data_IF_968976465708
#
_entry.id   IF_968976465708
#
_cell.length_a   1.000
_cell.length_b   1.000
_cell.length_c   1.000
_cell.angle_alpha   90.00
_cell.angle_beta   90.00
_cell.angle_gamma   90.00
#
_symmetry.space_group_name_H-M   'P 1'
#
loop_
_entity.id
_entity.type
_entity.pdbx_description
1 polymer ?
#
# COMPACT_ATOMS: atom_id res chain seq x y z
N UNK A 1 -58.17 -4.87 -35.03
CA UNK A 1 -58.97 -5.84 -33.65
C UNK A 1 -57.19 -5.95 -32.37
N UNK A 2 -58.24 -5.50 -31.34
CA UNK A 2 -57.50 -5.43 -30.52
C UNK A 2 -56.35 -5.00 -29.17
N UNK A 3 -56.31 -4.17 -28.97
CA UNK A 3 -55.06 -3.58 -27.89
C UNK A 3 -55.45 -4.43 -26.56
N UNK A 4 -54.36 -4.71 -25.90
CA UNK A 4 -54.23 -5.00 -24.42
C UNK A 4 -52.99 -3.95 -23.98
N UNK A 5 -53.95 -2.75 -23.19
CA UNK A 5 -52.94 -1.85 -22.69
C UNK A 5 -52.95 -2.86 -21.10
N UNK A 6 -51.76 -3.48 -20.61
CA UNK A 6 -51.27 -3.61 -19.14
C UNK A 6 -50.51 -2.68 -18.31
N UNK A 7 -51.56 -2.09 -17.77
CA UNK A 7 -51.05 -1.21 -16.63
C UNK A 7 -50.89 -1.83 -15.41
N UNK A 8 -49.32 -2.03 -15.17
CA UNK A 8 -49.36 -2.42 -13.77
C UNK A 8 -48.09 -0.97 -13.01
N UNK A 9 -49.73 -0.82 -12.00
CA UNK A 9 -48.78 0.19 -10.89
C UNK A 9 -47.77 -0.06 -10.24
N UNK A 10 -46.31 0.27 -10.71
CA UNK A 10 -45.16 0.09 -9.64
C UNK A 10 -45.38 0.78 -8.29
N UNK A 11 -45.96 0.32 -6.89
CA UNK A 11 -46.23 0.30 -5.90
C UNK A 11 -44.24 0.33 -5.39
N UNK A 12 -43.94 1.44 -4.28
CA UNK A 12 -42.53 1.28 -3.81
C UNK A 12 -42.18 0.26 -3.41
N UNK A 13 -41.53 -0.50 -4.06
CA UNK A 13 -40.77 -1.52 -3.66
C UNK A 13 -39.98 -1.70 -2.64
N UNK A 14 -39.74 -2.08 -1.57
CA UNK A 14 -38.86 -2.44 -0.83
C UNK A 14 -37.23 -2.20 -1.19
N UNK A 15 -36.43 -1.34 -1.28
CA UNK A 15 -34.66 -1.43 -1.68
C UNK A 15 -34.47 -2.56 -1.46
N UNK A 16 -33.63 -3.60 -2.47
CA UNK A 16 -32.65 -4.58 -2.06
C UNK A 16 -31.97 -4.96 -1.35
N UNK A 17 -31.99 -5.46 0.17
CA UNK A 17 -31.43 -5.80 0.34
C UNK A 17 -30.03 -5.85 -0.01
N UNK A 18 -29.11 -5.23 0.42
CA UNK A 18 -27.29 -4.84 -0.17
C UNK A 18 -26.80 -6.70 0.35
N UNK A 19 -27.59 -6.59 1.09
CA UNK A 19 -26.94 -8.09 2.01
C UNK A 19 -27.34 -9.36 1.88
N UNK A 20 -28.87 -9.18 0.83
CA UNK A 20 -29.55 -10.09 0.34
C UNK A 20 -29.43 -11.29 0.16
N UNK A 21 -29.84 -12.07 1.09
CA UNK A 21 -29.22 -13.65 1.89
C UNK A 21 -29.02 -14.42 0.60
N UNK A 22 -27.66 -15.06 -0.03
CA UNK A 22 -27.48 -16.30 -0.79
C UNK A 22 -28.25 -17.29 0.24
N UNK A 23 -29.48 -18.08 -0.17
CA UNK A 23 -29.42 -19.38 0.47
C UNK A 23 -28.55 -19.83 0.94
N UNK A 24 -29.25 -20.63 1.99
CA UNK A 24 -27.86 -21.53 2.52
C UNK A 24 -27.35 -22.52 1.86
N UNK A 25 -26.13 -21.82 0.90
CA UNK A 25 -25.47 -22.72 0.11
C UNK A 25 -24.65 -23.57 1.16
N UNK A 26 -24.49 -24.94 0.75
CA UNK A 26 -23.24 -25.91 1.76
C UNK A 26 -22.09 -24.87 2.03
N UNK A 27 -21.76 -24.74 3.44
CA UNK A 27 -20.73 -24.95 4.14
C UNK A 27 -19.32 -24.48 2.93
N UNK A 28 -18.65 -23.58 2.65
CA UNK A 28 -17.37 -23.65 1.97
C UNK A 28 -16.67 -24.59 2.59
N UNK A 29 -16.06 -25.55 1.24
CA UNK A 29 -15.21 -26.93 1.54
C UNK A 29 -14.12 -25.58 1.99
N UNK A 30 -13.32 -26.55 3.16
CA UNK A 30 -12.46 -25.54 4.42
C UNK A 30 -11.26 -25.64 3.25
N UNK A 31 -11.04 -26.06 2.16
CA UNK A 31 -9.76 -25.59 1.52
C UNK A 31 -10.07 -24.51 0.56
N UNK A 32 -11.25 -24.02 0.34
CA UNK A 32 -11.69 -22.97 -0.52
C UNK A 32 -10.98 -21.61 0.63
N UNK A 33 -10.19 -20.66 0.13
CA UNK A 33 -9.81 -19.49 0.70
C UNK A 33 -8.47 -19.86 1.25
N UNK A 34 -7.73 -20.76 1.76
CA UNK A 34 -6.63 -20.79 1.69
C UNK A 34 -5.54 -20.79 0.75
N UNK A 35 -4.69 -19.77 1.22
CA UNK A 35 -3.71 -19.53 0.29
C UNK A 35 -2.50 -20.21 0.53
N UNK A 36 -1.65 -20.74 -0.62
CA UNK A 36 -0.90 -21.37 -0.38
C UNK A 36 0.66 -21.11 0.96
N UNK A 37 1.43 -22.29 1.33
CA UNK A 37 2.31 -21.68 2.24
C UNK A 37 3.47 -21.58 1.38
N UNK A 38 4.76 -20.93 1.63
CA UNK A 38 5.89 -20.86 1.06
C UNK A 38 6.37 -22.26 1.00
N UNK A 39 6.70 -23.09 0.03
CA UNK A 39 7.49 -24.18 0.01
C UNK A 39 9.11 -24.38 0.71
N UNK A 40 9.34 -22.61 0.76
CA UNK A 40 11.03 -21.97 1.78
C UNK A 40 11.16 -20.89 2.18
N UNK A 41 11.43 -20.66 3.23
CA UNK A 41 11.92 -19.57 4.00
C UNK A 41 12.91 -19.57 4.40
N UNK A 42 14.32 -19.09 4.00
CA UNK A 42 15.35 -19.28 4.38
C UNK A 42 16.50 -18.03 4.40
N UNK A 43 16.96 -17.90 5.06
CA UNK A 43 18.40 -16.78 5.64
C UNK A 43 19.77 -17.45 4.68
N UNK A 44 19.90 -16.48 3.53
CA UNK A 44 22.17 -16.78 3.32
C UNK A 44 22.58 -16.55 4.27
N UNK A 45 23.84 -17.32 3.72
CA UNK A 45 25.25 -16.45 5.31
C UNK A 45 25.48 -15.46 5.18
N UNK A 46 24.70 -14.43 3.89
CA UNK A 46 24.98 -12.81 4.27
C UNK A 46 23.87 -12.27 4.47
N UNK A 47 22.93 -12.58 5.06
CA UNK A 47 21.55 -12.20 5.38
C UNK A 47 20.14 -11.72 4.43
N UNK A 48 20.81 -12.36 3.46
CA UNK A 48 19.52 -12.25 2.36
C UNK A 48 18.40 -13.41 2.94
N UNK A 49 17.31 -12.90 2.81
CA UNK A 49 16.23 -13.93 3.12
C UNK A 49 15.76 -14.00 2.13
N UNK A 50 15.42 -15.80 1.60
CA UNK A 50 14.60 -16.49 0.50
C UNK A 50 13.71 -16.70 0.37
N UNK A 51 12.50 -16.28 -0.23
CA UNK A 51 11.34 -17.25 0.37
C UNK A 51 10.27 -17.45 -1.18
N UNK A 52 9.93 -19.21 -0.99
CA UNK A 52 9.64 -19.76 -2.31
C UNK A 52 8.35 -19.96 -2.16
N UNK A 53 7.61 -19.88 -3.25
CA UNK A 53 6.23 -20.37 -3.70
C UNK A 53 6.05 -21.26 -5.28
N UNK A 54 6.33 -22.30 -5.21
CA UNK A 54 5.90 -23.41 -6.46
C UNK A 54 4.18 -23.29 -6.53
N UNK A 55 3.85 -22.51 -7.82
CA UNK A 55 2.59 -22.27 -7.94
C UNK A 55 3.21 -22.45 -10.00
N UNK A 56 2.72 -23.39 -10.31
CA UNK A 56 3.49 -23.80 -11.58
C UNK A 56 1.83 -23.92 -12.73
N UNK A 57 1.47 -22.78 -12.31
CA UNK A 57 0.04 -22.56 -13.17
C UNK A 57 0.20 -22.51 -14.66
N UNK A 58 1.43 -21.06 -15.03
CA UNK A 58 2.29 -21.00 -16.43
C UNK A 58 3.77 -21.14 -16.12
N UNK A 59 4.65 -21.44 -17.39
CA UNK A 59 5.89 -21.58 -17.07
C UNK A 59 6.38 -20.30 -16.87
N UNK A 60 6.42 -19.41 -15.81
CA UNK A 60 7.08 -18.47 -15.15
C UNK A 60 7.19 -18.31 -13.88
N UNK A 61 8.17 -17.42 -13.97
CA UNK A 61 8.51 -17.06 -11.82
C UNK A 61 8.39 -15.18 -11.86
N UNK A 62 7.70 -15.15 -11.04
CA UNK A 62 7.70 -13.59 -10.80
C UNK A 62 9.03 -13.74 -9.36
N UNK A 63 9.48 -12.46 -9.59
CA UNK A 63 10.62 -12.21 -8.95
C UNK A 63 10.33 -10.53 -8.10
N UNK A 64 10.48 -10.96 -6.71
CA UNK A 64 9.90 -9.34 -6.05
C UNK A 64 11.74 -9.27 -5.21
N UNK A 65 12.24 -8.47 -5.25
CA UNK A 65 13.75 -7.80 -4.21
C UNK A 65 13.44 -7.00 -3.84
N UNK A 66 13.17 -6.91 -2.59
CA UNK A 66 13.04 -5.99 -1.27
C UNK A 66 14.56 -5.50 -0.64
N UNK A 67 15.10 -4.12 -1.11
CA UNK A 67 16.54 -4.07 -0.48
C UNK A 67 15.86 -2.77 0.74
N UNK A 68 16.21 -3.12 2.35
CA UNK A 68 16.27 -2.30 2.83
C UNK A 68 17.02 -1.08 3.09
N UNK A 69 16.94 -0.10 3.15
CA UNK A 69 17.72 1.31 3.91
C UNK A 69 17.38 2.32 4.80
N UNK A 70 18.52 2.20 5.29
CA UNK A 70 18.08 3.36 6.75
C UNK A 70 18.35 4.59 6.43
N UNK A 71 17.48 4.98 5.75
CA UNK A 71 17.41 6.74 5.37
C UNK A 71 17.71 7.33 6.47
N UNK A 72 18.85 8.21 6.77
CA UNK A 72 19.04 9.47 8.09
C UNK A 72 18.18 10.85 7.14
N UNK A 73 18.03 11.08 5.88
CA UNK A 73 17.24 12.32 5.69
C UNK A 73 16.30 12.62 4.16
N UNK A 74 16.05 13.48 4.38
CA UNK A 74 15.22 13.50 2.71
C UNK A 74 15.95 13.13 1.55
N UNK A 75 17.41 13.95 1.80
CA UNK A 75 18.69 13.31 0.71
C UNK A 75 18.93 11.93 0.28
N UNK A 76 18.71 11.31 1.74
CA UNK A 76 18.71 9.66 1.35
C UNK A 76 17.69 8.82 0.27
N UNK A 77 16.59 9.16 0.97
CA UNK A 77 15.42 9.45 0.08
C UNK A 77 15.10 9.80 -1.26
N UNK A 78 15.61 10.74 -1.49
CA UNK A 78 15.06 11.46 -2.70
C UNK A 78 16.89 10.51 -3.47
N UNK A 79 17.87 10.36 -3.10
CA UNK A 79 18.90 9.69 -3.63
C UNK A 79 18.46 8.09 -3.73
N UNK A 80 18.04 7.37 -3.08
CA UNK A 80 17.14 6.24 -2.97
C UNK A 80 16.50 6.28 -4.66
N UNK A 81 15.40 7.25 -4.71
CA UNK A 81 14.64 7.60 -5.81
C UNK A 81 15.06 7.32 -6.91
N UNK A 82 16.45 8.08 -7.03
CA UNK A 82 17.26 8.30 -8.31
C UNK A 82 17.96 7.56 -8.71
N UNK A 83 18.22 6.72 -7.57
CA UNK A 83 19.03 5.45 -8.27
C UNK A 83 18.28 4.25 -8.56
N UNK A 84 17.01 4.01 -7.74
CA UNK A 84 16.24 3.32 -8.61
C UNK A 84 15.67 3.43 -10.13
N UNK A 85 15.88 5.00 -10.68
CA UNK A 85 15.59 4.66 -12.14
C UNK A 85 16.40 4.79 -12.97
N UNK A 86 18.84 4.94 -12.06
CA UNK A 86 19.41 4.60 -12.84
C UNK A 86 19.66 3.34 -12.78
N UNK A 87 19.39 2.54 -12.12
CA UNK A 87 19.52 0.94 -11.75
C UNK A 87 19.26 0.12 -13.42
N UNK A 88 17.99 0.20 -13.85
CA UNK A 88 18.10 -0.75 -15.45
C UNK A 88 18.76 -0.07 -16.30
N UNK A 89 19.79 1.06 -16.53
CA UNK A 89 20.15 1.40 -17.24
C UNK A 89 21.70 1.30 -17.77
N UNK A 90 21.88 -0.10 -17.13
CA UNK A 90 22.72 -1.10 -16.83
C UNK A 90 24.01 -1.23 -16.21
N UNK A 91 24.68 -2.38 -16.17
CA UNK A 91 25.73 -2.57 -14.99
C UNK A 91 27.28 -2.22 -14.95
N UNK A 92 28.09 -2.41 -14.47
CA UNK A 92 29.63 -2.01 -14.71
C UNK A 92 29.81 -3.11 -16.05
N UNK A 93 29.37 -4.01 -16.49
CA UNK A 93 29.38 -5.21 -17.47
C UNK A 93 29.18 -4.84 -18.89
N UNK A 94 27.56 -3.89 -18.22
CA UNK A 94 27.05 -3.68 -19.85
C UNK A 94 26.49 -2.73 -19.78
N UNK A 95 25.82 -1.79 -21.07
CA UNK A 95 25.80 -0.73 -21.38
C UNK A 95 23.71 -1.04 -20.79
N UNK A 96 23.19 0.05 -21.72
CA UNK A 96 21.77 -0.26 -21.20
C UNK A 96 20.98 -1.05 -22.29
N UNK A 97 21.47 -0.56 -23.46
CA UNK A 97 20.84 -1.71 -24.66
C UNK A 97 21.30 -3.08 -24.45
N UNK A 98 22.68 -3.36 -23.97
CA UNK A 98 22.86 -4.78 -23.69
C UNK A 98 22.40 -5.72 -22.91
N UNK A 99 22.45 -4.42 -21.65
CA UNK A 99 20.96 -5.16 -20.69
C UNK A 99 20.00 -5.37 -21.01
N UNK A 100 19.21 -4.61 -21.36
CA UNK A 100 18.17 -4.90 -22.22
C UNK A 100 18.05 -6.00 -22.71
N UNK A 101 18.81 -6.47 -23.71
CA UNK A 101 18.91 -7.45 -24.73
C UNK A 101 18.95 -8.91 -24.04
N UNK A 102 20.03 -8.81 -22.60
CA UNK A 102 20.36 -9.85 -22.19
C UNK A 102 18.94 -10.30 -21.41
N UNK A 103 18.21 -9.49 -21.00
CA UNK A 103 16.92 -9.75 -20.10
C UNK A 103 16.28 -10.25 -21.16
N UNK A 104 15.53 -9.60 -21.89
CA UNK A 104 15.02 -10.06 -23.58
C UNK A 104 15.23 -11.21 -23.84
N UNK A 105 16.44 -11.41 -23.90
CA UNK A 105 17.01 -12.71 -24.49
C UNK A 105 15.75 -14.18 -23.42
N UNK A 106 15.80 -14.01 -22.38
CA UNK A 106 15.48 -14.57 -21.63
C UNK A 106 13.92 -14.49 -21.38
N UNK A 107 13.36 -13.88 -22.30
CA UNK A 107 12.06 -13.39 -21.64
C UNK A 107 11.43 -12.33 -20.52
N UNK A 108 12.54 -12.00 -19.70
CA UNK A 108 12.65 -11.57 -18.63
C UNK A 108 12.42 -9.86 -18.62
N UNK A 109 11.93 -9.20 -17.70
CA UNK A 109 11.32 -7.61 -17.40
C UNK A 109 12.21 -7.31 -16.02
N UNK A 110 12.80 -6.42 -15.60
CA UNK A 110 12.96 -6.08 -14.32
C UNK A 110 12.52 -4.58 -13.87
N UNK A 111 11.74 -4.02 -13.35
CA UNK A 111 11.25 -2.88 -13.13
C UNK A 111 11.84 -2.45 -11.71
N UNK A 112 12.29 -1.10 -11.37
CA UNK A 112 13.15 -0.29 -9.90
C UNK A 112 12.05 0.38 -9.47
N UNK A 113 11.64 0.39 -8.18
CA UNK A 113 11.04 1.75 -7.75
C UNK A 113 12.04 1.97 -5.96
N UNK A 114 11.60 3.08 -5.47
CA UNK A 114 12.30 2.76 -4.00
C UNK A 114 10.82 3.75 -3.24
N UNK A 115 10.71 3.71 -1.95
CA UNK A 115 9.93 4.29 -1.55
C UNK A 115 10.95 4.99 -0.18
N UNK A 116 10.76 5.57 0.82
CA UNK A 116 11.46 5.89 2.35
C UNK A 116 12.25 4.91 2.67
N UNK A 117 11.87 3.61 2.62
CA UNK A 117 12.17 2.35 3.37
C UNK A 117 13.33 1.57 2.33
N UNK A 118 12.75 1.57 1.61
CA UNK A 118 12.83 0.27 0.70
C UNK A 118 13.71 0.50 -0.65
N UNK A 119 14.84 0.06 -1.24
CA UNK A 119 14.35 0.07 -3.14
C UNK A 119 13.88 -1.14 -3.29
N UNK A 120 13.32 -1.61 -4.28
CA UNK A 120 12.41 -2.66 -4.69
C UNK A 120 12.95 -2.96 -5.96
N UNK A 121 13.03 -4.14 -6.87
CA UNK A 121 12.78 -4.76 -7.95
C UNK A 121 11.95 -5.79 -8.09
N UNK A 122 10.88 -5.86 -8.96
CA UNK A 122 9.93 -6.31 -9.18
C UNK A 122 10.63 -6.79 -10.86
N UNK A 123 10.24 -8.04 -11.19
CA UNK A 123 10.25 -8.62 -12.45
C UNK A 123 9.47 -10.24 -12.67
N UNK A 124 9.89 -10.75 -13.60
CA UNK A 124 9.52 -12.22 -13.87
C UNK A 124 10.53 -12.78 -15.10
N UNK A 125 10.81 -13.92 -15.28
CA UNK A 125 11.12 -14.63 -16.01
C UNK A 125 10.53 -15.78 -17.04
N UNK A 126 11.11 -16.39 -17.80
CA UNK A 126 10.64 -17.95 -18.02
C UNK A 126 11.43 -18.75 -16.82
N UNK A 127 10.67 -19.69 -16.33
CA UNK A 127 11.10 -20.79 -15.46
C UNK A 127 12.27 -21.45 -15.59
N UNK A 128 12.60 -21.64 -17.30
CA UNK A 128 13.90 -22.35 -17.52
C UNK A 128 15.37 -21.53 -17.43
N UNK A 129 14.99 -19.92 -17.46
CA UNK A 129 15.53 -18.95 -16.99
C UNK A 129 16.13 -18.18 -15.95
N UNK A 130 15.56 -18.71 -15.41
CA UNK A 130 15.41 -18.40 -13.71
C UNK A 130 17.13 -18.01 -12.82
N UNK A 131 17.86 -18.95 -12.96
CA UNK A 131 19.15 -19.08 -12.66
C UNK A 131 19.82 -17.59 -13.33
N UNK A 132 19.93 -17.53 -15.04
CA UNK A 132 20.42 -16.36 -15.76
C UNK A 132 19.91 -15.44 -15.37
N UNK A 133 18.54 -15.15 -15.04
CA UNK A 133 17.97 -13.37 -14.81
C UNK A 133 18.23 -12.96 -13.08
N UNK A 134 18.44 -14.29 -12.43
CA UNK A 134 18.78 -14.03 -10.91
C UNK A 134 20.17 -13.35 -11.00
N UNK A 135 21.29 -13.96 -11.69
CA UNK A 135 22.66 -13.14 -11.99
C UNK A 135 22.63 -12.02 -12.36
N UNK A 136 21.65 -12.14 -13.48
CA UNK A 136 21.69 -10.19 -14.26
C UNK A 136 20.85 -9.70 -13.18
N UNK A 137 19.96 -9.64 -12.13
CA UNK A 137 19.33 -8.91 -11.23
C UNK A 137 20.49 -8.53 -10.20
N UNK A 138 20.93 -9.60 -9.67
CA UNK A 138 22.16 -9.68 -8.84
C UNK A 138 23.39 -8.27 -9.14
N UNK A 139 23.58 -8.70 -10.81
CA UNK A 139 24.73 -7.21 -11.35
C UNK A 139 23.91 -6.61 -11.24
N UNK A 140 22.56 -5.99 -11.83
CA UNK A 140 21.87 -4.88 -11.25
C UNK A 140 21.89 -4.13 -10.16
N UNK A 141 21.56 -4.56 -9.11
CA UNK A 141 21.76 -4.18 -7.69
C UNK A 141 23.44 -3.73 -6.96
N UNK A 142 24.25 -4.52 -7.39
CA UNK A 142 25.43 -5.09 -6.83
C UNK A 142 26.39 -4.07 -7.44
N UNK A 143 26.37 -4.04 -8.67
CA UNK A 143 27.51 -3.45 -10.00
C UNK A 143 26.71 -2.01 -10.41
N UNK A 144 25.55 -1.49 -10.60
CA UNK A 144 24.96 -0.74 -11.47
C UNK A 144 26.03 0.73 -12.09
N UNK A 145 25.95 0.35 -13.55
CA UNK A 145 26.21 1.54 -13.86
C UNK A 145 26.10 2.86 -13.89
N UNK A 146 27.17 3.97 -13.60
CA UNK A 146 26.15 5.44 -12.92
C UNK A 146 26.80 6.27 -13.82
N UNK A 147 26.40 6.24 -14.53
CA UNK A 147 27.13 7.00 -16.09
C UNK A 147 26.44 8.17 -15.93
N UNK A 148 27.18 9.39 -15.82
CA UNK A 148 26.97 10.47 -15.63
C UNK A 148 25.58 11.32 -16.58
N UNK A 149 25.47 10.84 -17.69
CA UNK A 149 24.90 11.55 -18.80
C UNK A 149 23.64 10.91 -18.23
N UNK A 150 23.38 9.63 -17.80
CA UNK A 150 21.74 8.92 -17.53
C UNK A 150 22.04 9.21 -16.14
N UNK A 151 22.28 9.61 -15.19
CA UNK A 151 22.29 10.70 -14.11
C UNK A 151 21.42 11.61 -13.88
N UNK A 152 22.02 12.11 -14.85
CA UNK A 152 21.96 13.71 -15.61
C UNK A 152 20.48 14.10 -15.60
N UNK A 153 19.92 13.01 -16.62
CA UNK A 153 18.78 13.03 -17.62
C UNK A 153 17.76 12.69 -16.75
N UNK A 154 18.19 11.09 -15.77
CA UNK A 154 17.05 10.74 -14.44
C UNK A 154 16.81 11.96 -13.39
N UNK A 155 17.89 12.68 -12.63
CA UNK A 155 17.83 13.20 -11.93
C UNK A 155 16.81 14.93 -12.46
N UNK A 156 16.97 15.27 -13.59
CA UNK A 156 16.11 16.11 -14.84
C UNK A 156 14.14 15.56 -14.55
N UNK A 157 14.17 14.45 -14.65
CA UNK A 157 13.53 13.61 -15.19
C UNK A 157 12.41 13.54 -13.86
N UNK A 158 13.41 13.13 -12.74
CA UNK A 158 13.16 13.18 -11.37
C UNK A 158 12.33 14.33 -10.60
N UNK A 159 13.40 15.08 -10.84
CA UNK A 159 12.98 16.96 -10.09
C UNK A 159 11.41 17.49 -10.58
N UNK A 160 11.22 17.13 -12.25
CA UNK A 160 10.11 17.32 -12.59
C UNK A 160 8.94 16.51 -12.25
N UNK A 161 9.09 14.99 -12.16
CA UNK A 161 7.99 14.25 -12.08
C UNK A 161 7.57 14.41 -10.45
N UNK A 162 8.52 14.96 -9.62
CA UNK A 162 8.20 14.90 -8.14
C UNK A 162 7.79 16.88 -8.03
N UNK A 163 7.74 17.42 -8.54
CA UNK A 163 7.46 19.12 -8.90
C UNK A 163 5.90 18.66 -9.47
N UNK A 164 5.51 17.60 -10.71
CA UNK A 164 4.06 18.21 -11.17
C UNK A 164 3.36 17.18 -10.05
N UNK A 165 4.09 15.91 -9.08
CA UNK A 165 3.24 15.41 -8.57
C UNK A 165 2.88 16.34 -7.07
N UNK A 166 3.63 17.21 -6.28
CA UNK A 166 3.02 18.32 -5.61
C UNK A 166 1.78 19.46 -6.27
N UNK A 167 1.77 19.49 -7.27
CA UNK A 167 0.50 20.11 -7.75
C UNK A 167 -0.87 19.30 -7.47
N UNK A 168 -0.85 18.00 -7.72
CA UNK A 168 -1.81 16.87 -7.67
C UNK A 168 -2.70 16.95 -5.84
N UNK A 169 -3.73 17.34 -5.95
CA UNK A 169 -4.71 17.64 -4.67
C UNK A 169 -4.49 16.36 -3.79
N UNK A 170 -4.58 15.13 -4.71
CA UNK A 170 -3.93 14.10 -3.44
C UNK A 170 -3.18 14.04 -3.22
N UNK A 171 -1.62 14.66 -4.05
CA UNK A 171 -0.59 14.73 -3.22
C UNK A 171 -0.13 15.85 -2.56
N UNK A 172 -0.79 16.76 -2.60
CA UNK A 172 -1.06 17.61 -1.22
C UNK A 172 -1.27 17.55 -0.36
N UNK A 173 -2.69 16.61 -0.35
CA UNK A 173 -3.39 16.10 0.91
C UNK A 173 -2.92 15.33 1.78
N UNK A 174 -2.36 14.78 0.97
CA UNK A 174 -1.22 13.51 1.46
C UNK A 174 0.10 14.14 2.57
N UNK A 175 0.86 14.56 1.81
CA UNK A 175 1.79 15.53 1.94
C UNK A 175 1.60 16.25 3.48
N UNK A 176 0.23 17.10 3.34
CA UNK A 176 -0.03 17.79 4.50
C UNK A 176 -0.02 16.97 5.82
N UNK A 177 -1.45 15.97 5.15
CA UNK A 177 -1.56 14.57 6.45
C UNK A 177 -0.59 14.30 6.85
N UNK A 178 0.73 13.85 6.37
CA UNK A 178 1.87 13.65 7.30
C UNK A 178 2.87 14.30 7.87
N UNK A 179 2.78 15.68 7.30
CA UNK A 179 2.97 16.77 8.43
C UNK A 179 2.34 16.81 9.03
N UNK A 180 1.11 16.72 9.53
CA UNK A 180 0.23 16.90 10.93
C UNK A 180 0.56 15.50 11.36
N UNK A 181 0.84 14.50 10.88
CA UNK A 181 0.83 13.33 11.85
C UNK A 181 2.17 13.35 12.41
N UNK A 182 3.05 13.72 11.68
CA UNK A 182 4.87 13.30 12.33
C UNK A 182 5.47 14.72 12.05
N UNK A 183 5.32 15.76 12.35
CA UNK A 183 5.84 17.01 12.20
C UNK A 183 6.25 17.21 10.82
N UNK A 184 6.93 18.58 11.02
CA UNK A 184 7.62 19.12 9.21
C UNK A 184 9.07 18.03 8.94
N UNK A 185 9.66 18.07 10.00
CA UNK A 185 11.19 17.26 9.51
C UNK A 185 10.95 16.16 9.30
N UNK A 186 9.79 15.02 10.14
CA UNK A 186 9.75 13.47 9.73
C UNK A 186 8.84 13.41 8.42
N UNK A 187 7.82 14.59 8.43
CA UNK A 187 7.45 14.28 7.04
C UNK A 187 8.26 14.52 5.38
N UNK A 188 9.21 15.24 5.49
CA UNK A 188 10.30 15.92 4.91
C UNK A 188 10.52 14.56 3.91
N UNK A 189 11.20 13.67 5.51
CA UNK A 189 11.82 12.33 5.36
C UNK A 189 11.35 11.40 4.65
N UNK A 190 9.75 11.20 4.33
CA UNK A 190 9.29 9.95 3.43
C UNK A 190 8.95 10.83 2.18
N UNK A 191 9.20 11.76 1.45
CA UNK A 191 9.44 11.99 0.04
C UNK A 191 10.71 12.05 -0.34
N UNK A 192 10.41 12.11 -1.68
CA UNK A 192 11.93 13.27 -2.66
C UNK A 192 11.68 14.35 -2.69
N UNK A 193 12.22 15.20 -2.32
CA UNK A 193 12.37 16.67 -2.95
C UNK A 193 12.73 17.51 -4.29
N UNK A 194 11.91 17.96 -4.83
CA UNK A 194 12.52 18.56 -6.72
C UNK A 194 13.72 19.12 -5.83
N UNK A 195 13.92 19.82 -5.27
CA UNK A 195 15.30 20.61 -5.29
C UNK A 195 16.58 19.58 -4.64
N UNK A 196 16.58 18.63 -4.00
CA UNK A 196 17.08 17.86 -3.20
C UNK A 196 17.14 16.67 -4.89
N UNK A 197 16.57 16.24 -5.64
CA UNK A 197 16.91 15.73 -6.74
C UNK A 197 17.15 16.37 -7.94
N UNK A 198 17.52 18.02 -8.21
CA UNK A 198 18.15 18.32 -8.91
C UNK A 198 19.42 18.86 -8.82
N UNK A 199 19.63 18.16 -7.27
CA UNK A 199 20.89 18.64 -6.65
C UNK A 199 22.02 17.59 -6.33
N UNK A 200 20.92 16.56 -6.33
CA UNK A 200 21.53 14.85 -6.73
C UNK A 200 23.01 14.76 -7.51
N UNK A 201 24.14 14.18 -6.89
CA UNK A 201 25.05 13.61 -7.96
C UNK A 201 25.56 12.74 -8.22
N UNK A 202 26.43 12.24 -8.89
CA UNK A 202 26.43 10.56 -8.86
C UNK A 202 27.25 9.88 -7.77
N UNK A 203 28.17 11.14 -7.53
CA UNK A 203 28.77 10.77 -6.03
C UNK A 203 27.86 10.50 -5.17
N UNK A 204 26.92 10.88 -4.78
CA UNK A 204 25.90 10.57 -4.00
C UNK A 204 25.20 9.32 -4.18
N UNK A 205 24.74 9.12 -5.19
CA UNK A 205 24.39 7.35 -5.49
C UNK A 205 25.76 6.58 -5.25
N UNK A 206 26.78 7.01 -5.60
CA UNK A 206 27.54 5.62 -5.34
C UNK A 206 28.04 6.01 -3.75
N UNK A 207 27.92 6.55 -3.23
CA UNK A 207 27.92 6.63 -1.84
C UNK A 207 26.75 5.56 -0.87
N UNK A 208 25.33 6.12 -1.60
CA UNK A 208 24.60 5.71 -1.09
C UNK A 208 23.96 4.20 -1.08
N UNK A 209 24.41 3.86 -2.55
CA UNK A 209 24.78 2.44 -2.60
C UNK A 209 25.82 1.56 -1.93
N UNK A 210 27.13 2.16 -2.14
CA UNK A 210 27.89 1.48 -1.18
C UNK A 210 27.59 1.35 0.71
N UNK A 211 27.63 2.29 1.38
CA UNK A 211 27.09 2.86 2.73
C UNK A 211 25.79 2.14 3.27
N UNK A 212 24.52 1.66 2.11
CA UNK A 212 23.09 1.43 2.38
C UNK A 212 22.50 -0.11 1.92
N UNK A 213 22.86 0.03 1.04
CA UNK A 213 22.34 -1.25 0.42
C UNK A 213 23.07 -2.65 0.45
N UNK A 214 22.74 -3.37 1.30
CA UNK A 214 23.33 -5.00 0.98
C UNK A 214 22.49 -6.05 1.25
N UNK A 215 22.82 -7.00 1.51
CA UNK A 215 21.99 -7.88 1.64
C UNK A 215 21.20 -8.21 3.10
N UNK A 216 21.95 -7.58 3.76
CA UNK A 216 21.32 -7.76 5.40
C UNK A 216 19.90 -7.10 5.41
N UNK A 217 18.87 -8.45 6.16
CA UNK A 217 17.71 -7.96 5.67
C UNK A 217 16.69 -7.27 4.62
N UNK A 218 17.90 -7.81 3.03
CA UNK A 218 16.93 -7.70 1.87
C UNK A 218 16.09 -8.94 1.99
N UNK A 219 15.32 -9.43 1.36
CA UNK A 219 14.10 -10.57 0.89
C UNK A 219 14.13 -10.47 -0.51
N UNK A 220 13.89 -11.72 -0.67
CA UNK A 220 13.90 -11.92 -2.48
C UNK A 220 12.75 -12.94 -2.75
N UNK A 221 11.68 -12.73 -3.07
CA UNK A 221 10.49 -13.66 -3.16
C UNK A 221 10.43 -13.94 -4.54
N UNK A 222 10.34 -15.63 -4.41
CA UNK A 222 10.05 -15.95 -6.34
C UNK A 222 8.93 -17.02 -6.20
N UNK A 223 7.92 -16.26 -6.65
CA UNK A 223 6.92 -17.00 -6.89
C UNK A 223 6.05 -17.80 -8.24
N UNK A 224 6.04 -19.08 -8.78
CA UNK A 224 5.79 -20.15 -9.76
C UNK A 224 6.21 -21.41 -10.07
N UNK A 225 6.46 -21.52 -11.37
CA UNK A 225 6.54 -22.59 -12.15
C UNK A 225 8.81 -22.73 -11.68
N UNK A 226 8.64 -23.70 -10.51
CA UNK A 226 10.27 -23.76 -10.10
C UNK A 226 10.81 -24.76 -8.98
N UNK A 227 11.65 -25.61 -9.16
CA UNK A 227 11.85 -26.68 -8.18
C UNK A 227 12.60 -25.77 -7.01
N UNK A 228 11.69 -25.61 -5.69
CA UNK A 228 12.06 -24.81 -4.66
C UNK A 228 13.75 -25.07 -4.43
N UNK A 229 14.06 -25.92 -4.12
CA UNK A 229 15.88 -26.70 -3.78
C UNK A 229 16.41 -25.75 -4.89
N UNK A 230 16.52 -25.96 -6.40
CA UNK A 230 16.63 -25.34 -7.20
C UNK A 230 17.32 -23.91 -7.14
N UNK A 231 15.84 -23.64 -7.17
CA UNK A 231 15.50 -21.81 -6.94
C UNK A 231 16.54 -21.23 -5.54
N UNK A 232 16.74 -21.84 -4.36
CA UNK A 232 17.50 -21.19 -3.40
C UNK A 232 19.25 -21.70 -3.77
N UNK A 233 19.27 -22.81 -4.47
CA UNK A 233 20.80 -22.74 -5.02
C UNK A 233 21.09 -21.92 -6.10
N UNK A 234 20.02 -21.24 -7.06
CA UNK A 234 20.02 -20.17 -8.10
C UNK A 234 20.63 -19.28 -7.08
N UNK A 235 19.38 -18.74 -6.21
CA UNK A 235 19.36 -17.60 -5.51
C UNK A 235 20.84 -17.60 -4.43
N UNK A 236 21.48 -18.52 -4.13
CA UNK A 236 23.02 -18.49 -3.42
C UNK A 236 23.78 -18.20 -4.44
N UNK A 237 24.00 -18.83 -5.40
CA UNK A 237 24.88 -18.16 -6.18
C UNK A 237 25.10 -17.14 -6.71
N UNK A 238 23.67 -16.90 -7.23
CA UNK A 238 23.71 -15.15 -7.77
C UNK A 238 23.87 -14.17 -6.84
N UNK A 239 23.06 -14.42 -4.97
CA UNK A 239 23.69 -13.37 -4.37
C UNK A 239 24.86 -13.46 -2.99
N UNK A 240 24.95 -14.78 -3.20
CA UNK A 240 26.06 -15.39 -1.72
C UNK A 240 27.15 -14.49 -1.77
N UNK A 241 27.54 -13.98 -2.83
CA UNK A 241 28.58 -13.02 -2.38
C UNK A 241 28.33 -11.53 -2.13
N UNK A 242 27.25 -11.06 -2.17
CA UNK A 242 26.74 -9.73 -1.96
C UNK A 242 27.15 -9.69 -0.63
N UNK A 243 27.59 -8.73 -0.31
CA UNK A 243 28.03 -7.53 0.89
C UNK A 243 26.58 -7.51 1.54
N UNK A 244 27.07 -7.86 3.11
CA UNK A 244 26.03 -7.75 4.18
C UNK A 244 25.47 -6.64 4.68
N UNK A 245 26.26 -5.63 4.24
CA UNK A 245 25.78 -4.32 4.45
C UNK A 245 25.78 -3.96 5.75
N UNK A 246 25.46 -2.77 5.94
CA UNK A 246 24.97 -2.30 6.98
C UNK A 246 23.52 -2.80 8.29
N UNK A 247 22.78 -2.90 7.22
CA UNK A 247 21.31 -3.99 7.43
C UNK A 247 20.67 -2.50 7.59
N UNK A 248 19.50 -2.60 7.08
CA UNK A 248 18.07 -1.86 7.27
C UNK A 248 17.85 -1.69 8.57
N UNK A 249 18.07 -1.07 9.56
CA UNK A 249 17.60 -0.57 10.73
C UNK A 249 16.60 -0.02 10.09
N UNK A 250 15.14 -0.85 9.66
CA UNK A 250 14.24 -0.12 9.09
C UNK A 250 13.54 0.69 10.08
N UNK A 251 13.72 2.36 9.47
CA UNK A 251 13.67 3.49 9.98
C UNK A 251 11.66 3.34 10.78
N UNK A 252 11.85 2.81 11.98
CA UNK A 252 10.89 3.34 12.77
C UNK A 252 10.06 4.21 12.81
N UNK A 253 8.46 4.37 12.17
CA UNK A 253 7.91 5.55 12.14
C UNK A 253 7.40 6.00 13.67
N UNK A 254 8.23 7.65 13.50
CA UNK A 254 8.08 7.67 14.44
C UNK A 254 6.07 7.77 15.50
N UNK A 255 6.55 8.44 16.95
CA UNK A 255 5.11 8.49 18.10
C UNK A 255 4.44 9.27 16.91
N UNK A 256 2.62 9.11 16.53
CA UNK A 256 1.14 9.31 16.24
C UNK A 256 1.28 10.91 17.15
N UNK A 257 1.18 12.13 16.28
CA UNK A 257 0.50 12.73 17.13
C UNK A 257 -0.88 13.05 17.11
N UNK A 258 -1.90 13.16 18.44
CA UNK A 258 -2.89 13.41 18.99
C UNK A 258 -3.88 13.52 18.22
N UNK A 259 -4.79 13.06 18.02
CA UNK A 259 -6.19 13.65 17.23
C UNK A 259 -6.49 15.29 17.51
N UNK A 260 -7.24 15.96 16.77
CA UNK A 260 -7.15 17.34 16.97
C UNK A 260 -8.07 17.97 15.68
N UNK A 261 -8.16 19.40 14.97
CA UNK A 261 -9.11 19.75 14.24
C UNK A 261 -8.60 19.35 13.04
N UNK A 262 -9.55 19.31 12.11
CA UNK A 262 -8.82 19.17 10.91
C UNK A 262 -8.38 20.77 9.86
N UNK A 263 -7.39 20.17 9.63
CA UNK A 263 -6.37 21.80 8.57
C UNK A 263 -6.67 21.65 6.78
N UNK A 264 -7.31 23.13 6.76
CA UNK A 264 -7.10 23.14 5.82
C UNK A 264 -5.90 23.40 4.69
N UNK A 265 -5.49 22.75 3.30
CA UNK A 265 -4.64 23.13 2.81
C UNK A 265 -5.48 23.71 1.76
N UNK A 266 -5.52 25.04 1.25
CA UNK A 266 -6.03 26.42 0.08
C UNK A 266 -5.75 25.78 -1.05
N UNK A 267 -6.73 25.44 -1.59
CA UNK A 267 -6.59 25.80 -3.47
C UNK A 267 -7.38 26.69 -4.09
N UNK A 268 -7.23 27.80 -4.30
CA UNK A 268 -8.07 28.59 -5.01
C UNK A 268 -8.48 28.43 -5.73
N UNK A 269 -10.08 28.58 -6.32
CA UNK A 269 -10.56 28.12 -7.83
C UNK A 269 -10.78 26.52 -7.86
N UNK A 270 -10.41 25.73 -6.73
CA UNK A 270 -10.88 24.24 -6.66
C UNK A 270 -12.30 23.86 -6.64
N UNK A 271 -12.61 23.23 -7.83
CA UNK A 271 -14.03 23.08 -7.80
C UNK A 271 -14.28 21.65 -7.16
N UNK A 272 -13.38 20.92 -6.88
CA UNK A 272 -13.50 19.49 -5.80
C UNK A 272 -12.38 19.73 -4.68
N UNK A 273 -12.84 18.84 -4.05
CA UNK A 273 -12.55 18.99 -2.69
C UNK A 273 -11.95 17.83 -2.13
N UNK A 274 -10.51 17.00 -1.42
CA UNK A 274 -9.87 15.72 -1.19
C UNK A 274 -9.81 16.10 0.66
N UNK A 275 -10.59 15.33 1.13
CA UNK A 275 -10.58 14.85 2.87
C UNK A 275 -10.08 13.82 2.91
N UNK A 276 -8.61 13.99 3.77
CA UNK A 276 -8.22 12.87 3.63
C UNK A 276 -8.23 12.81 5.62
N UNK A 277 -8.77 11.98 6.55
CA UNK A 277 -8.42 11.39 7.70
C UNK A 277 -8.02 10.38 8.49
N UNK A 278 -7.09 10.40 9.15
CA UNK A 278 -6.59 9.61 10.00
C UNK A 278 -6.52 9.15 11.93
N UNK A 279 -6.24 7.95 11.76
CA UNK A 279 -6.26 7.71 13.51
C UNK A 279 -5.22 7.06 13.69
N UNK A 280 -4.57 6.45 14.62
CA UNK A 280 -3.73 5.60 14.82
C UNK A 280 -4.64 4.05 15.05
N UNK A 281 -3.75 3.06 14.26
CA UNK A 281 -4.71 1.73 14.23
C UNK A 281 -3.14 0.48 14.61
N UNK A 282 -3.48 -0.73 14.82
CA UNK A 282 -2.80 -1.77 15.30
C UNK A 282 -1.83 -2.22 13.97
N UNK A 283 -0.70 -2.08 14.35
CA UNK A 283 0.07 -3.06 13.50
C UNK A 283 -0.61 -4.17 12.90
N UNK A 284 -0.18 -4.76 11.86
CA UNK A 284 0.03 -5.98 11.33
C UNK A 284 -0.04 -7.36 12.25
N UNK A 285 1.13 -7.19 13.20
CA UNK A 285 1.50 -7.86 13.81
C UNK A 285 0.88 -7.97 15.49
N UNK A 286 0.33 -7.27 15.71
CA UNK A 286 -1.19 -7.25 16.58
C UNK A 286 -2.10 -8.03 16.77
N UNK A 287 -2.19 -8.95 17.77
CA UNK A 287 -3.25 -9.52 18.02
C UNK A 287 -4.88 -9.05 18.06
N UNK A 288 -5.03 -7.57 17.52
CA UNK A 288 -6.11 -7.34 18.10
C UNK A 288 -6.42 -6.52 16.38
N UNK A 289 -5.29 -6.56 15.70
CA UNK A 289 -5.43 -6.24 14.23
C UNK A 289 -6.74 -7.14 13.18
N UNK A 290 -7.18 -8.39 13.37
CA UNK A 290 -8.08 -8.75 12.59
C UNK A 290 -9.03 -8.12 13.17
N UNK A 291 -9.40 -7.91 14.27
CA UNK A 291 -10.76 -7.15 14.60
C UNK A 291 -11.02 -6.05 14.39
N UNK A 292 -9.94 -5.22 14.07
CA UNK A 292 -9.61 -3.91 13.70
C UNK A 292 -10.22 -4.25 12.37
N UNK A 293 -9.38 -4.69 11.34
CA UNK A 293 -9.98 -5.09 9.79
C UNK A 293 -10.91 -5.30 9.69
N UNK A 294 -11.46 -6.04 10.28
CA UNK A 294 -13.05 -6.21 10.02
C UNK A 294 -14.01 -4.88 10.47
N UNK A 295 -13.68 -4.40 11.70
CA UNK A 295 -15.11 -2.71 12.23
C UNK A 295 -14.49 -2.56 11.06
N UNK A 296 -13.38 -2.04 10.06
CA UNK A 296 -12.53 -0.92 9.35
C UNK A 296 -13.48 -1.31 7.87
N UNK A 297 -13.68 -2.93 7.39
CA UNK A 297 -14.62 -3.43 6.04
C UNK A 297 -16.03 -2.82 6.42
N UNK A 298 -16.51 -3.01 7.46
CA UNK A 298 -17.97 -2.78 8.16
C UNK A 298 -18.05 -1.44 7.94
N UNK A 299 -17.19 -0.23 8.44
CA UNK A 299 -17.27 1.17 8.21
C UNK A 299 -17.20 1.51 6.74
N UNK A 300 -15.82 1.47 6.45
CA UNK A 300 -16.07 2.31 5.16
C UNK A 300 -15.05 1.64 4.30
N UNK A 301 -14.56 -0.19 4.13
CA UNK A 301 -13.54 -0.71 3.56
C UNK A 301 -14.29 -1.66 2.23
N UNK A 302 -15.14 -1.78 2.43
CA UNK A 302 -15.83 -2.81 1.27
C UNK A 302 -17.66 -1.37 0.45
N UNK A 303 -17.30 -2.01 -0.43
CA UNK A 303 -18.78 -1.43 -1.66
C UNK A 303 -20.07 -1.45 -0.58
N UNK A 304 -20.33 -1.99 0.02
CA UNK A 304 -21.82 -2.14 0.88
C UNK A 304 -21.18 -1.46 2.22
N UNK A 305 -20.29 -0.74 2.51
CA UNK A 305 -20.00 -0.77 4.03
C UNK A 305 -21.04 1.17 4.68
N UNK A 306 -20.80 1.22 5.76
CA UNK A 306 -21.76 2.07 5.91
C UNK A 306 -21.53 3.56 5.42
N UNK A 307 -20.52 4.06 5.70
CA UNK A 307 -19.87 5.35 5.00
C UNK A 307 -20.31 5.24 3.58
N UNK A 308 -19.59 4.41 2.78
CA UNK A 308 -19.88 4.20 1.40
C UNK A 308 -21.30 3.63 1.02
N UNK A 309 -22.36 3.30 1.69
CA UNK A 309 -23.61 3.95 1.14
C UNK A 309 -24.11 5.45 1.55
N UNK A 310 -23.75 5.77 2.48
CA UNK A 310 -24.18 7.28 3.38
C UNK A 310 -23.98 7.82 2.36
N UNK A 311 -22.40 8.26 1.67
CA UNK A 311 -21.63 9.10 0.81
C UNK A 311 -22.32 9.38 -0.20
N UNK A 312 -22.14 7.55 -0.83
CA UNK A 312 -22.24 7.15 -2.48
C UNK A 312 -23.50 7.17 -3.05
N UNK A 313 -24.31 5.94 -2.16
CA UNK A 313 -25.29 5.73 -2.60
C UNK A 313 -26.71 6.86 -2.34
N UNK A 314 -26.50 7.09 -0.77
CA UNK A 314 -28.13 7.81 -0.37
C UNK A 314 -27.72 9.06 -0.60
N UNK A 315 -26.57 9.75 -0.54
CA UNK A 315 -26.29 11.29 -1.13
C UNK A 315 -25.79 11.58 -2.29
N UNK A 316 -25.32 10.87 -2.93
CA UNK A 316 -24.20 11.80 -3.89
C UNK A 316 -22.97 12.47 -3.82
N UNK A 317 -22.42 12.52 -2.56
CA UNK A 317 -21.50 13.66 -2.44
C UNK A 317 -20.66 13.49 -2.88
N UNK A 318 -19.60 11.62 -3.04
CA UNK A 318 -18.15 11.29 -3.38
C UNK A 318 -18.75 10.03 -4.24
N UNK A 319 -17.94 10.12 -5.23
CA UNK A 319 -17.40 8.89 -6.10
C UNK A 319 -16.52 7.91 -5.86
N UNK A 320 -15.01 8.64 -5.11
CA UNK A 320 -13.78 7.82 -4.51
C UNK A 320 -13.95 8.57 -3.48
N UNK A 321 -14.36 7.42 -2.59
CA UNK A 321 -14.56 7.40 -0.88
C UNK A 321 -14.15 6.18 -0.53
N UNK A 322 -13.36 6.16 0.67
CA UNK A 322 -13.68 4.19 1.86
C UNK A 322 -12.72 4.71 2.66
N UNK A 323 -12.38 4.01 3.37
CA UNK A 323 -11.50 3.56 4.45
C UNK A 323 -10.37 2.35 4.50
N UNK A 324 -9.35 2.76 5.07
CA UNK A 324 -8.18 1.60 4.83
C UNK A 324 -7.42 1.45 5.79
N UNK A 325 -6.53 0.31 6.05
CA UNK A 325 -5.78 0.60 6.86
C UNK A 325 -4.27 0.62 6.60
N UNK A 326 -3.61 1.57 6.40
CA UNK A 326 -1.94 1.48 6.42
C UNK A 326 -1.36 0.88 6.82
N UNK A 327 -0.62 0.22 6.61
CA UNK A 327 0.95 -0.60 7.62
C UNK A 327 2.02 0.04 7.29
N UNK A 328 2.61 -0.04 8.17
CA UNK A 328 4.78 0.79 7.75
C UNK A 328 5.15 -0.11 9.06
N UNK A 329 6.21 -0.20 8.78
CA UNK A 329 6.97 -0.72 10.00
C UNK A 329 6.63 -0.52 10.94
N UNK A 330 6.63 -0.46 12.14
CA UNK A 330 6.36 -0.05 13.20
C UNK A 330 5.36 1.09 13.57
N UNK A 331 4.20 1.46 12.61
CA UNK A 331 3.38 1.71 12.89
C UNK A 331 1.96 1.32 11.77
N UNK A 332 0.75 1.48 12.60
CA UNK A 332 -0.63 1.61 11.33
C UNK A 332 -1.42 2.55 11.39
N UNK A 333 -1.84 3.29 10.13
CA UNK A 333 -3.15 3.79 10.56
C UNK A 333 -4.38 3.81 10.02
N UNK A 334 -5.77 4.14 10.33
CA UNK A 334 -6.45 3.97 10.16
C UNK A 334 -6.93 5.23 8.76
N UNK A 335 -7.14 5.10 8.03
CA UNK A 335 -7.38 6.26 7.09
C UNK A 335 -8.82 6.26 6.65
N UNK A 336 -9.22 7.28 6.43
CA UNK A 336 -10.65 8.03 5.80
C UNK A 336 -10.51 8.98 4.70
N UNK A 337 -10.66 8.57 3.13
CA UNK A 337 -10.57 9.13 2.48
C UNK A 337 -12.09 9.57 1.83
N UNK A 338 -12.21 10.67 1.23
CA UNK A 338 -12.87 11.26 0.02
C UNK A 338 -12.40 12.54 -0.44
N UNK A 339 -13.11 12.25 -1.62
CA UNK A 339 -13.16 13.44 -2.98
C UNK A 339 -14.39 13.33 -3.06
N UNK A 340 -14.90 15.32 -3.09
CA UNK A 340 -16.30 15.61 -3.38
C UNK A 340 -16.18 16.53 -3.90
N UNK A 341 -17.16 17.40 -4.90
CA UNK A 341 -17.42 17.99 -5.32
C UNK A 341 -17.45 19.36 -4.13
N UNK A 342 -17.02 20.38 -4.34
CA UNK A 342 -16.76 21.69 -3.43
C UNK A 342 -17.82 21.98 -2.55
N UNK A 343 -18.75 22.22 -3.02
CA UNK A 343 -20.49 22.49 -2.76
C UNK A 343 -20.54 21.50 -1.32
N UNK A 344 -20.38 20.17 -1.64
CA UNK A 344 -20.89 18.98 -0.50
C UNK A 344 -19.25 18.97 -0.13
N UNK A 345 -18.33 19.84 0.28
CA UNK A 345 -17.33 19.25 1.13
C UNK A 345 -17.92 18.97 3.16
N UNK A 346 -18.53 20.04 3.31
CA UNK A 346 -19.19 20.98 4.71
C UNK A 346 -19.91 19.18 4.76
N UNK A 347 -21.38 19.20 3.76
CA UNK A 347 -22.59 17.89 4.20
C UNK A 347 -21.33 16.83 4.62
N UNK A 348 -20.27 16.45 3.53
CA UNK A 348 -19.84 15.14 3.56
C UNK A 348 -18.70 15.06 4.23
N UNK A 349 -18.03 16.38 5.30
CA UNK A 349 -17.39 15.67 6.46
C UNK A 349 -18.73 15.63 7.95
N UNK A 350 -19.80 16.07 7.67
CA UNK A 350 -20.96 16.04 8.77
C UNK A 350 -21.20 14.60 8.45
N UNK A 351 -21.43 14.28 7.63
CA UNK A 351 -21.94 12.53 7.19
C UNK A 351 -20.61 11.87 7.36
N UNK A 352 -19.60 11.81 7.31
CA UNK A 352 -18.04 11.24 8.26
C UNK A 352 -18.37 11.27 9.31
N UNK A 353 -18.19 11.85 9.99
CA UNK A 353 -18.24 12.22 11.39
C UNK A 353 -19.48 11.36 12.07
N UNK A 354 -20.99 11.73 11.51
CA UNK A 354 -21.39 10.81 11.90
C UNK A 354 -21.55 9.60 11.80
N UNK A 355 -21.02 8.91 10.47
CA UNK A 355 -20.92 7.40 10.48
C UNK A 355 -19.91 7.16 11.33
N UNK A 356 -18.78 7.89 11.61
CA UNK A 356 -17.71 7.88 12.79
C UNK A 356 -18.35 7.66 14.01
N UNK A 357 -18.84 8.69 14.57
CA UNK A 357 -19.93 8.39 15.77
C UNK A 357 -20.79 7.37 15.88
N UNK A 358 -21.57 6.68 15.18
CA UNK A 358 -22.22 5.86 15.07
C UNK A 358 -21.63 4.85 14.84
N UNK A 359 -20.19 4.15 14.22
CA UNK A 359 -19.57 2.99 14.44
C UNK A 359 -18.66 3.13 16.03
N UNK A 360 -18.76 4.08 16.87
CA UNK A 360 -18.32 4.00 18.04
C UNK A 360 -19.45 3.64 18.96
N UNK A 361 -20.71 4.28 18.60
CA UNK A 361 -21.81 4.45 19.70
C UNK A 361 -22.92 3.22 19.53
N UNK A 362 -23.07 2.66 18.29
CA UNK A 362 -23.57 1.21 17.67
C UNK A 362 -22.77 0.62 16.95
N UNK A 363 -22.14 -0.22 17.78
CA UNK A 363 -20.83 -1.10 16.96
C UNK A 363 -21.63 -2.20 16.04
N UNK A 364 -20.81 -3.12 15.01
CA UNK A 364 -21.33 -3.66 14.21
C UNK A 364 -21.93 -4.94 14.37
N UNK A 365 -23.01 -5.10 13.80
CA UNK A 365 -24.16 -5.82 13.95
C UNK A 365 -23.56 -7.16 13.74
N UNK A 366 -23.79 -8.46 13.79
CA UNK A 366 -23.32 -9.79 13.82
C UNK A 366 -23.49 -10.28 12.23
N UNK A 367 -24.52 -9.36 11.43
CA UNK A 367 -24.62 -10.19 10.29
C UNK A 367 -23.68 -9.06 9.50
N UNK A 368 -23.24 -7.82 10.03
CA UNK A 368 -22.13 -7.17 9.51
C UNK A 368 -20.71 -7.39 9.56
N UNK A 369 -20.66 -8.14 10.58
CA UNK A 369 -19.50 -8.76 10.93
C UNK A 369 -19.06 -9.80 9.91
N UNK A 370 -20.30 -10.94 9.43
CA UNK A 370 -20.22 -12.19 8.61
C UNK A 370 -20.10 -11.79 7.23
N UNK A 371 -20.24 -10.81 7.02
CA UNK A 371 -20.41 -10.03 5.71
C UNK A 371 -18.92 -9.60 5.49
N UNK A 372 -18.49 -8.63 6.41
CA UNK A 372 -17.11 -8.36 6.60
C UNK A 372 -15.90 -9.56 6.38
N UNK A 373 -16.31 -10.50 7.18
CA UNK A 373 -15.43 -11.76 7.32
C UNK A 373 -15.27 -12.22 5.96
N UNK A 374 -16.94 -12.83 5.58
CA UNK A 374 -16.93 -13.03 3.65
C UNK A 374 -16.00 -12.34 3.30
N UNK A 375 -16.15 -11.13 2.91
CA UNK A 375 -15.37 -10.22 1.88
C UNK A 375 -13.99 -10.64 2.33
N UNK A 376 -13.07 -10.06 3.52
CA UNK A 376 -11.90 -10.02 3.62
C UNK A 376 -11.06 -11.46 3.71
N UNK A 377 -11.99 -12.54 3.54
CA UNK A 377 -11.33 -13.84 2.95
C UNK A 377 -11.66 -13.47 1.72
N UNK A 378 -12.66 -13.91 0.38
CA UNK A 378 -12.76 -13.84 -0.44
C UNK A 378 -11.83 -12.79 -1.35
N UNK A 379 -11.77 -11.13 -0.73
CA UNK A 379 -11.35 -10.12 -1.63
C UNK A 379 -9.06 -10.34 -1.51
N UNK A 380 -9.23 -10.97 -0.21
CA UNK A 380 -7.53 -11.39 -0.17
C UNK A 380 -7.28 -12.69 -1.04
N UNK A 381 -8.21 -13.80 -1.16
CA UNK A 381 -8.04 -14.96 -1.90
C UNK A 381 -7.92 -14.46 -3.75
N UNK A 382 -9.46 -13.78 -3.74
CA UNK A 382 -9.01 -13.11 -5.32
C UNK A 382 -7.81 -12.31 -5.50
N UNK A 383 -7.32 -11.01 -4.34
CA UNK A 383 -6.04 -10.48 -4.58
C UNK A 383 -4.96 -10.80 -5.18
N UNK A 384 -4.82 -12.25 -4.27
CA UNK A 384 -3.85 -13.10 -4.29
C UNK A 384 -3.44 -14.04 -5.82
N UNK A 385 -4.66 -13.76 -6.04
CA UNK A 385 -4.80 -15.39 -7.32
C UNK A 385 -4.34 -15.45 -8.16
N UNK A 386 -3.15 -14.48 -8.85
CA UNK A 386 -1.77 -14.60 -9.95
C UNK A 386 -0.42 -15.07 -8.88
N UNK A 387 0.53 -15.70 -9.70
CA UNK A 387 1.79 -15.44 -9.14
C UNK A 387 2.13 -13.86 -8.72
N UNK A 388 2.40 -13.60 -9.81
CA UNK A 388 3.05 -11.91 -8.91
C UNK A 388 2.21 -11.53 -8.32
N UNK A 389 0.44 -11.26 -7.87
CA UNK A 389 0.13 -11.02 -6.68
C UNK A 389 0.42 -11.71 -5.70
N UNK A 390 0.53 -12.47 -5.76
CA UNK A 390 1.19 -13.30 -4.46
C UNK A 390 2.81 -13.16 -4.24
N UNK A 391 3.48 -12.62 -4.95
CA UNK A 391 4.81 -12.61 -4.77
C UNK A 391 5.06 -11.18 -4.12
N UNK A 392 4.25 -10.63 -4.45
CA UNK A 392 3.96 -8.61 -4.43
C UNK A 392 3.30 -8.86 -2.65
N UNK A 393 2.11 -9.62 -2.67
CA UNK A 393 1.79 -9.69 -1.21
C UNK A 393 2.15 -10.14 -0.42
N UNK A 394 3.65 -11.12 -0.61
CA UNK A 394 3.95 -11.88 0.15
C UNK A 394 5.39 -11.07 0.96
N UNK A 395 6.02 -10.36 -0.70
CA UNK A 395 6.92 -9.28 0.10
C UNK A 395 6.62 -8.43 0.88
N UNK A 396 5.30 -7.68 0.53
CA UNK A 396 4.53 -6.51 1.25
C UNK A 396 4.51 -6.95 2.64
N UNK A 397 4.34 -8.03 3.08
CA UNK A 397 3.69 -8.72 4.56
C UNK A 397 5.48 -8.76 5.02
N UNK A 398 6.36 -9.61 4.42
CA UNK A 398 7.25 -9.47 5.03
C UNK A 398 8.30 -8.59 5.43
N UNK A 399 8.25 -6.90 4.71
CA UNK A 399 8.59 -5.97 4.72
C UNK A 399 7.83 -4.90 5.92
N UNK A 400 6.59 -5.25 6.25
CA UNK A 400 6.06 -5.01 7.40
C UNK A 400 6.18 -5.68 9.02
N UNK A 401 6.59 -7.08 9.12
CA UNK A 401 7.30 -8.02 9.72
C UNK A 401 6.56 -9.09 9.96
N UNK A 402 5.61 -9.72 8.69
CA UNK A 402 4.37 -10.47 9.08
C UNK A 402 5.30 -11.57 8.72
N UNK A 403 4.93 -12.57 9.38
CA UNK A 403 5.34 -13.91 9.00
C UNK A 403 5.26 -14.56 7.16
N UNK A 404 5.89 -15.15 6.56
CA UNK A 404 5.57 -15.57 5.59
C UNK A 404 4.43 -16.50 5.26
N UNK A 405 3.63 -17.35 6.48
CA UNK A 405 2.70 -18.16 6.90
C UNK A 405 1.67 -17.31 6.94
N UNK A 406 1.60 -16.48 7.22
CA UNK A 406 0.16 -15.21 7.63
C UNK A 406 -0.80 -15.74 6.67
N UNK A 407 -0.40 -15.40 5.06
CA UNK A 407 -1.76 -15.69 4.00
C UNK A 407 -2.30 -16.84 4.16
N UNK A 408 -1.08 -17.76 4.74
CA UNK A 408 -2.03 -19.12 4.69
C UNK A 408 -3.14 -19.23 5.93
N UNK A 409 -3.23 -18.44 6.70
CA UNK A 409 -3.52 -18.76 7.94
C UNK A 409 -4.53 -17.50 7.93
N UNK A 410 -4.77 -16.49 6.62
CA UNK A 410 -5.63 -15.19 7.24
C UNK A 410 -6.95 -15.97 7.25
N UNK A 411 -7.44 -16.60 6.42
CA UNK A 411 -8.47 -16.96 6.20
C UNK A 411 -9.40 -17.73 7.83
N UNK A 412 -8.68 -18.92 8.39
CA UNK A 412 -8.88 -19.24 9.75
C UNK A 412 -9.13 -17.92 10.83
N UNK A 413 -7.71 -16.90 10.55
CA UNK A 413 -7.88 -15.87 11.33
C UNK A 413 -9.55 -14.84 11.39
N UNK A 414 -9.66 -14.63 10.17
CA UNK A 414 -10.89 -13.71 9.96
C UNK A 414 -11.76 -14.66 10.38
N UNK A 415 -12.28 -16.03 10.29
CA UNK A 415 -13.36 -16.74 10.95
C UNK A 415 -13.25 -16.48 12.35
N UNK A 416 -12.08 -16.89 12.81
CA UNK A 416 -11.36 -16.81 14.30
C UNK A 416 -12.20 -15.73 15.44
N UNK A 417 -12.61 -14.66 14.40
CA UNK A 417 -12.52 -13.12 15.08
C UNK A 417 -13.74 -13.31 16.46
N UNK A 418 -13.84 -13.24 17.53
CA UNK A 418 -15.20 -13.05 18.22
C UNK A 418 -15.73 -11.60 18.08
N UNK A 419 -17.15 -11.69 17.46
CA UNK A 419 -17.73 -10.64 17.04
C UNK A 419 -17.82 -9.42 18.38
N UNK A 420 -17.65 -10.17 19.61
CA UNK A 420 -17.20 -8.39 20.73
C UNK A 420 -16.02 -7.95 20.37
N UNK A 421 -14.98 -8.61 19.74
CA UNK A 421 -13.77 -8.12 19.58
C UNK A 421 -13.75 -7.13 18.44
N UNK A 422 -14.96 -7.12 17.68
CA UNK A 422 -15.17 -6.53 16.17
C UNK A 422 -15.64 -5.05 17.36
N UNK A 423 -16.62 -5.41 18.14
CA UNK A 423 -17.27 -4.24 18.53
C UNK A 423 -16.19 -3.35 19.68
N UNK A 424 -15.59 -4.03 20.02
CA UNK A 424 -14.35 -3.05 21.20
C UNK A 424 -13.56 -2.62 19.91
N UNK A 425 -13.53 -3.22 18.81
CA UNK A 425 -12.56 -2.55 17.85
C UNK A 425 -12.85 -1.24 17.63
N UNK A 426 -14.17 -0.76 17.69
CA UNK A 426 -15.13 -0.14 16.81
C UNK A 426 -15.39 0.69 17.69
N UNK A 427 -15.75 0.65 18.88
CA UNK A 427 -15.95 1.83 19.92
C UNK A 427 -14.13 2.47 20.15
N UNK A 428 -13.14 1.45 20.45
CA UNK A 428 -11.68 2.33 20.60
C UNK A 428 -11.38 3.07 19.36
N UNK A 429 -11.63 2.49 18.20
CA UNK A 429 -10.47 2.95 16.99
C UNK A 429 -11.67 4.51 16.61
N UNK A 430 -13.03 4.20 16.30
CA UNK A 430 -13.55 5.22 15.63
C UNK A 430 -14.10 6.42 15.87
N UNK A 431 -13.86 6.53 17.26
CA UNK A 431 -14.76 8.30 18.07
C UNK A 431 -13.99 9.01 16.89
N UNK A 432 -14.09 10.35 16.54
CA UNK A 432 -14.21 11.27 15.67
C UNK A 432 -12.58 11.92 16.28
N UNK A 433 -13.06 12.26 17.85
CA UNK A 433 -11.60 12.70 18.47
C UNK A 433 -10.31 12.20 18.03
N UNK A 434 -10.38 10.81 18.08
CA UNK A 434 -9.17 9.91 17.70
C UNK A 434 -8.50 10.32 16.48
N UNK A 435 -9.67 11.34 15.70
CA UNK A 435 -9.06 11.20 14.11
C UNK A 435 -8.42 12.80 14.03
N UNK A 436 -7.39 12.91 13.05
CA UNK A 436 -7.01 14.33 12.41
C UNK A 436 -6.89 14.21 11.17
N UNK A 437 -6.60 15.26 10.11
CA UNK A 437 -6.27 15.32 9.01
C UNK A 437 -6.49 16.81 8.35
N UNK A 438 -6.60 16.47 6.95
CA UNK A 438 -6.48 17.24 6.29
C UNK A 438 -7.68 17.69 5.29
N UNK A 439 -8.07 18.76 4.67
CA UNK A 439 -9.35 19.13 3.70
C UNK A 439 -8.33 20.22 2.60
N UNK A 440 -8.01 19.31 1.42
CA UNK A 440 -7.60 20.41 -0.10
C UNK A 440 -8.68 21.09 -0.53
N UNK A 441 -8.86 22.02 -0.30
CA UNK A 441 -10.11 22.73 -0.83
C UNK A 441 -10.08 24.89 -1.50
N UNK A 442 -10.70 25.08 -1.93
CA UNK A 442 -11.66 26.50 -1.67
C UNK A 442 -11.75 26.60 -0.62
N UNK A 443 -11.62 27.84 -0.46
CA UNK A 443 -11.80 28.90 0.69
C UNK A 443 -13.36 28.68 1.00
N UNK A 444 -13.92 28.85 0.38
CA UNK A 444 -15.67 29.06 0.39
C UNK A 444 -16.66 27.49 0.16
N UNK A 445 -15.76 26.83 -0.03
CA UNK A 445 -16.21 25.35 0.46
C UNK A 445 -16.19 24.60 2.11
N UNK A 446 -15.51 25.43 2.36
CA UNK A 446 -15.00 24.72 4.13
C UNK A 446 -15.47 26.57 4.86
N UNK A 447 -16.03 27.27 4.72
CA UNK A 447 -16.10 28.48 5.55
C UNK A 447 -16.81 28.35 6.56
N UNK A 448 -17.77 27.77 6.14
CA UNK A 448 -18.66 27.91 7.89
C UNK A 448 -18.02 26.41 8.85
N UNK A 449 -16.87 25.85 8.39
CA UNK A 449 -16.23 25.23 9.45
C UNK A 449 -14.90 25.85 10.09
N UNK A 450 -14.66 27.09 9.59
CA UNK A 450 -13.21 27.77 9.87
C UNK A 450 -12.97 28.25 11.19
N UNK A 451 -12.53 28.22 12.26
CA UNK A 451 -11.95 28.40 13.24
C UNK A 451 -11.37 30.22 13.16
N UNK A 452 -12.49 30.82 12.89
CA UNK A 452 -11.55 32.26 13.16
C UNK A 452 -10.78 32.57 12.26
N UNK A 453 -9.89 33.61 12.07
CA UNK A 453 -8.97 33.47 10.74
C UNK A 453 -7.85 32.44 10.41
N UNK A 454 -7.83 30.77 11.36
CA UNK A 454 -7.06 30.28 10.99
C UNK A 454 -7.39 29.01 10.07
N UNK A 455 -6.34 28.33 10.05
CA UNK A 455 -6.64 27.07 8.62
C UNK A 455 -6.84 25.50 9.30
N UNK A 456 -7.57 26.13 10.82
CA UNK A 456 -7.81 25.04 11.35
C UNK A 456 -9.44 24.78 10.95
N UNK A 457 -10.36 23.60 10.93
CA UNK A 457 -11.54 23.30 10.38
C UNK A 457 -12.32 22.48 11.70
N UNK A 458 -13.20 23.11 12.31
CA UNK A 458 -14.29 21.75 12.96
C UNK A 458 -14.85 20.78 12.82
N UNK A 459 -14.56 19.86 13.53
CA UNK A 459 -14.64 18.31 13.03
C UNK A 459 -15.26 17.51 13.95
#
# INVERSE_FOLDING_TARGET
MTGRTVSGSIGPGARPDPWGGAAPGTAPDPAHGRLPLPDVDTTLGNGLRVVICSAPVVPLVEIRLHVPYASTGARDVTACHLLARVLPHGTAHRDADAHDAALAAHGAALDTAADARRLTVTGHTMAGALPAVLALLAETVRRPRLSEDVVAAERERLARLVRLATHQPAALAQQALLRRRYGEEIAARLRPAPELAAACTTEDLAELHARRLGARGAVLVLVGDLVPEEAVAAAAEAFGSWEAGPGGDVTRTPAWFPGGPLHRVERPGAVQSVIRLATPALPRTDPGYPALHLAQLVFGGSFGSRLVTRLREDKGYAYQLGSGLESVPGASTLMVEADTAAEHTVPALAVIREELERMAAEPPSEREVDAARSYAVGSTTTAMSSPGALASGLANLLHVGVGSDWLHHWGPLMEGVPYEAVREAARRFFPPAGFTGVVVADEAAVAPLRRGATDELDF
#
